data_IF_836062023182
#
_entry.id   IF_836062023182
#
_cell.length_a   1.000
_cell.length_b   1.000
_cell.length_c   1.000
_cell.angle_alpha   90.00
_cell.angle_beta   90.00
_cell.angle_gamma   90.00
#
_symmetry.space_group_name_H-M   'P 1'
#
loop_
_entity.id
_entity.type
_entity.pdbx_description
1 polymer ?
#
# COMPACT_ATOMS: atom_id res chain seq x y z
N UNK A 1 2.87 -21.85 5.03
CA UNK A 1 2.91 -22.82 4.01
C UNK A 1 1.70 -22.14 3.36
N UNK A 2 1.93 -20.82 2.15
CA UNK A 2 1.16 -20.12 1.86
C UNK A 2 0.95 -20.67 0.53
N UNK A 3 -0.33 -20.25 0.08
CA UNK A 3 -1.14 -21.34 -0.89
C UNK A 3 -0.84 -20.72 -2.33
N UNK A 4 -0.89 -21.72 -3.09
CA UNK A 4 -0.85 -21.83 -4.51
C UNK A 4 -1.71 -20.11 -5.35
N UNK A 5 -0.54 -19.53 -6.09
CA UNK A 5 -1.02 -18.54 -7.30
C UNK A 5 -0.84 -17.40 -6.52
N UNK A 6 -0.08 -16.86 -6.05
CA UNK A 6 -0.15 -15.95 -4.99
C UNK A 6 0.09 -14.36 -6.71
N UNK A 7 -0.80 -14.00 -6.12
CA UNK A 7 -0.94 -12.56 -6.85
C UNK A 7 -0.44 -12.32 -5.29
N UNK A 8 0.69 -12.05 -5.10
CA UNK A 8 1.45 -10.99 -3.70
C UNK A 8 1.43 -9.72 -3.89
N UNK A 9 1.05 -9.18 -2.77
CA UNK A 9 1.71 -7.56 -2.48
C UNK A 9 2.56 -7.48 -1.82
N UNK A 10 3.64 -6.41 -2.25
CA UNK A 10 4.79 -6.03 -2.31
C UNK A 10 5.16 -5.76 -0.45
N UNK A 11 4.20 -5.20 0.07
CA UNK A 11 4.50 -5.28 1.35
C UNK A 11 3.22 -5.36 2.13
N UNK A 12 2.97 -5.51 3.23
CA UNK A 12 1.98 -5.68 4.24
C UNK A 12 2.44 -4.93 5.59
N UNK A 13 1.93 -3.70 5.96
CA UNK A 13 1.88 -3.67 7.06
C UNK A 13 0.54 -4.00 8.48
N UNK A 14 0.20 -4.20 9.41
CA UNK A 14 0.22 -4.03 10.34
C UNK A 14 -0.49 -3.06 11.62
N UNK A 15 -1.31 -2.48 11.53
CA UNK A 15 -1.57 -1.43 12.41
C UNK A 15 -2.79 -1.84 13.27
N UNK A 16 -2.66 -1.21 14.91
CA UNK A 16 -3.90 -1.61 15.16
C UNK A 16 -4.53 -3.04 14.80
N UNK A 17 -3.96 -4.11 14.81
CA UNK A 17 -4.71 -5.45 13.69
C UNK A 17 -5.26 -5.12 12.83
N UNK A 18 -4.85 -4.32 11.94
CA UNK A 18 -5.54 -4.21 10.63
C UNK A 18 -4.52 -4.73 9.63
N UNK A 19 -4.70 -5.10 8.44
CA UNK A 19 -3.92 -5.20 7.56
C UNK A 19 -4.02 -4.62 6.81
N UNK A 20 -2.99 -4.05 6.40
CA UNK A 20 -2.70 -3.04 5.09
C UNK A 20 -1.95 -3.07 4.51
N UNK A 21 -2.20 -3.95 2.94
CA UNK A 21 -1.35 -3.73 1.49
C UNK A 21 -1.13 -2.74 0.80
N UNK A 22 0.46 -3.03 0.53
CA UNK A 22 1.19 -1.57 -0.36
C UNK A 22 1.47 -2.09 -1.62
N UNK A 23 1.78 -1.97 -3.21
CA UNK A 23 1.69 -2.47 -4.14
C UNK A 23 3.32 -1.42 -4.86
N UNK A 24 4.05 -1.98 -5.22
CA UNK A 24 4.93 -0.79 -5.86
C UNK A 24 4.33 -0.72 -7.39
N UNK A 25 4.84 -0.01 -8.03
CA UNK A 25 5.03 0.66 -9.67
C UNK A 25 5.90 1.35 -10.31
N UNK A 26 6.94 0.69 -10.49
CA UNK A 26 7.96 1.59 -11.26
C UNK A 26 8.07 1.62 -12.69
N UNK A 27 6.51 1.29 -13.69
CA UNK A 27 6.68 1.59 -14.52
C UNK A 27 6.32 2.63 -15.14
N UNK A 28 6.75 3.61 -15.91
CA UNK A 28 5.75 4.41 -16.66
C UNK A 28 4.44 4.39 -17.69
N UNK A 29 4.36 3.15 -17.59
CA UNK A 29 3.26 2.46 -18.58
C UNK A 29 2.81 1.67 -18.05
N UNK A 30 1.38 1.88 -17.40
CA UNK A 30 1.05 0.35 -17.10
C UNK A 30 -0.15 0.73 -15.33
N UNK A 31 -0.46 2.05 -15.20
CA UNK A 31 -1.37 2.33 -14.86
C UNK A 31 -3.25 1.85 -15.01
N UNK A 32 -2.96 0.24 -15.75
CA UNK A 32 -4.26 0.13 -15.51
C UNK A 32 -4.99 -0.77 -14.23
N UNK A 33 -6.39 -1.19 -14.42
CA UNK A 33 -6.52 -1.44 -12.87
C UNK A 33 -6.46 -3.01 -12.96
N UNK A 34 -5.95 -4.02 -14.32
CA UNK A 34 -5.36 -5.25 -14.57
C UNK A 34 -4.28 -4.99 -14.27
N UNK A 35 -3.28 -4.56 -13.77
CA UNK A 35 -2.12 -4.14 -12.80
C UNK A 35 -1.88 -4.35 -11.36
N UNK A 36 -3.25 -4.49 -10.70
CA UNK A 36 -3.44 -4.16 -9.29
C UNK A 36 -4.16 -5.66 -8.80
N UNK A 37 -3.87 -6.71 -10.11
CA UNK A 37 -4.71 -7.81 -9.27
C UNK A 37 -4.10 -8.26 -7.88
N UNK A 38 -3.03 -8.14 -7.26
CA UNK A 38 -2.53 -8.34 -6.00
C UNK A 38 -3.08 -8.04 -5.42
N UNK A 39 -3.71 -6.40 -5.55
CA UNK A 39 -4.18 -5.75 -4.41
C UNK A 39 -5.44 -6.56 -4.13
N UNK A 40 -6.18 -5.97 -4.91
CA UNK A 40 -7.46 -6.80 -5.49
C UNK A 40 -7.63 -7.88 -4.55
N UNK A 41 -6.88 -8.78 -5.00
CA UNK A 41 -7.02 -10.39 -4.32
C UNK A 41 -6.74 -10.07 -2.83
N UNK A 42 -6.02 -9.16 -2.12
CA UNK A 42 -5.54 -9.52 -1.12
C UNK A 42 -6.66 -8.86 -0.04
N UNK A 43 -6.77 -7.72 -0.74
CA UNK A 43 -8.35 -6.81 -0.38
C UNK A 43 -9.55 -7.99 -0.13
N UNK A 44 -9.77 -8.67 -1.44
CA UNK A 44 -10.73 -9.72 -1.11
C UNK A 44 -10.79 -11.15 -0.04
N UNK A 45 -9.86 -11.46 0.02
CA UNK A 45 -9.32 -12.79 1.25
C UNK A 45 -9.42 -12.55 2.29
N UNK A 46 -8.65 -10.75 2.70
CA UNK A 46 -8.49 -10.63 4.02
C UNK A 46 -9.99 -9.26 4.23
N UNK A 47 -10.23 -9.48 3.56
CA UNK A 47 -11.55 -8.37 4.45
C UNK A 47 -10.81 -6.92 4.48
N UNK A 48 -9.97 -6.61 3.19
CA UNK A 48 -9.45 -5.18 3.76
C UNK A 48 -10.20 -4.10 2.61
N UNK A 49 -10.55 -2.93 3.26
CA UNK A 49 -10.96 -1.79 2.06
C UNK A 49 -10.17 -0.94 1.98
N UNK A 50 -8.82 -0.93 2.13
CA UNK A 50 -8.16 0.10 1.81
C UNK A 50 -7.15 -0.69 1.26
N UNK A 51 -6.26 0.19 0.39
CA UNK A 51 -4.67 -0.69 0.13
C UNK A 51 -4.02 1.24 -0.73
N UNK A 52 -2.48 0.86 -0.84
CA UNK A 52 -1.85 1.67 -1.34
C UNK A 52 -1.12 1.55 -2.46
N UNK A 53 -0.62 2.23 -3.23
CA UNK A 53 0.27 1.92 -4.01
C UNK A 53 1.42 2.98 -4.50
N UNK A 54 2.65 2.54 -4.52
CA UNK A 54 3.66 3.71 -4.66
C UNK A 54 4.45 3.45 -5.96
N UNK A 55 4.08 5.26 -6.56
CA UNK A 55 4.32 5.32 -7.91
C UNK A 55 5.53 6.25 -8.24
N UNK A 56 5.79 6.03 -9.21
CA UNK A 56 7.30 7.20 -9.98
C UNK A 56 6.59 8.68 -10.07
N UNK A 57 5.48 8.73 -11.05
CA UNK A 57 4.87 9.39 -11.20
C UNK A 57 4.21 10.54 -9.97
N UNK A 58 4.59 11.92 -9.51
CA UNK A 58 3.48 12.52 -9.23
C UNK A 58 2.61 13.14 -9.56
N UNK A 59 2.21 12.82 -10.77
CA UNK A 59 1.24 13.41 -11.06
C UNK A 59 0.02 11.88 -11.08
N UNK A 60 0.25 11.11 -10.58
CA UNK A 60 -0.63 9.83 -10.02
C UNK A 60 -1.27 10.19 -8.72
N UNK A 61 -0.82 10.93 -8.06
CA UNK A 61 -1.17 11.37 -6.56
C UNK A 61 -2.94 11.43 -6.45
N UNK A 62 -3.44 10.46 -5.43
CA UNK A 62 -4.98 10.03 -5.49
C UNK A 62 -5.37 9.33 -5.30
N UNK A 63 -6.59 9.49 -5.15
CA UNK A 63 -7.61 7.71 -4.60
C UNK A 63 -8.08 6.91 -5.97
N UNK A 64 -8.12 6.12 -6.30
CA UNK A 64 -9.04 5.47 -7.22
C UNK A 64 -9.96 3.93 -6.77
N UNK A 65 -10.81 4.20 -6.85
CA UNK A 65 -11.95 2.39 -6.61
C UNK A 65 -11.21 1.34 -6.94
N UNK A 66 -10.87 0.18 -6.08
CA UNK A 66 -10.08 -1.01 -6.38
C UNK A 66 -12.06 -1.76 -6.79
N UNK A 67 -12.17 -2.51 -8.50
CA UNK A 67 -13.27 -3.15 -8.01
C UNK A 67 -13.26 -5.05 -7.62
N UNK A 68 -13.16 -5.08 -6.54
CA UNK A 68 -13.32 -5.92 -5.74
C UNK A 68 -14.92 -6.39 -5.60
N UNK A 69 -15.54 -7.41 -6.13
CA UNK A 69 -16.96 -8.16 -6.30
C UNK A 69 -17.26 -7.91 -4.08
N UNK A 70 -18.39 -7.33 -4.13
CA UNK A 70 -19.01 -6.80 -2.70
C UNK A 70 -18.53 -5.96 -1.71
N UNK A 71 -17.12 -5.31 -2.20
CA UNK A 71 -17.08 -4.88 -1.57
C UNK A 71 -16.37 -2.94 -2.22
N UNK A 72 -16.26 -2.41 -0.75
CA UNK A 72 -15.91 -0.57 -1.55
C UNK A 72 -13.99 -0.65 -0.94
N UNK A 73 -13.45 -1.16 -2.10
CA UNK A 73 -12.29 -0.73 -1.89
C UNK A 73 -11.62 0.68 -2.59
N UNK A 74 -10.88 1.31 -1.46
CA UNK A 74 -10.19 2.35 -2.16
C UNK A 74 -8.56 2.65 -1.99
N UNK A 75 -7.77 2.34 -2.97
CA UNK A 75 -6.58 3.09 -3.20
C UNK A 75 -6.13 4.24 -3.36
N UNK A 76 -5.56 4.60 -2.21
CA UNK A 76 -4.51 5.75 -2.38
C UNK A 76 -3.04 5.43 -3.42
N UNK A 77 -2.89 6.02 -4.56
CA UNK A 77 -1.56 5.94 -4.98
C UNK A 77 -0.92 7.28 -4.39
N UNK A 78 0.44 6.70 -3.86
CA UNK A 78 1.57 7.71 -3.96
C UNK A 78 3.01 7.92 -4.14
N UNK A 79 3.51 8.93 -4.74
CA UNK A 79 4.60 9.14 -5.20
C UNK A 79 5.75 8.49 -4.34
N UNK A 80 6.46 8.15 -4.85
CA UNK A 80 7.84 7.41 -4.19
C UNK A 80 8.29 8.07 -3.25
N UNK A 81 8.90 9.63 -3.88
CA UNK A 81 9.22 10.91 -2.50
C UNK A 81 8.62 11.06 -1.69
N UNK A 82 6.97 11.02 -1.60
CA UNK A 82 6.30 11.32 -0.32
C UNK A 82 6.29 10.19 0.33
N UNK A 83 6.27 9.02 0.05
CA UNK A 83 6.24 7.86 0.93
C UNK A 83 7.57 7.88 1.56
N UNK A 84 8.76 7.81 0.91
CA UNK A 84 9.96 7.96 1.46
C UNK A 84 10.17 8.94 2.34
N UNK A 85 9.79 9.97 2.58
CA UNK A 85 10.06 11.31 2.78
C UNK A 85 8.75 11.00 4.25
N UNK A 86 8.25 10.40 4.34
CA UNK A 86 6.92 9.89 5.40
C UNK A 86 7.93 8.64 6.12
N UNK A 87 8.43 7.96 5.50
CA UNK A 87 9.34 6.62 6.39
C UNK A 87 10.27 7.30 7.24
N UNK A 88 11.11 7.84 6.28
CA UNK A 88 12.03 8.81 7.20
C UNK A 88 11.49 9.76 8.24
N UNK A 89 10.62 10.49 8.31
CA UNK A 89 10.10 11.16 9.41
C UNK A 89 9.54 10.37 10.28
N UNK A 90 9.13 9.38 9.67
CA UNK A 90 8.50 8.13 11.23
C UNK A 90 9.65 7.76 12.07
N UNK A 91 10.83 7.25 11.09
CA UNK A 91 11.88 6.88 11.90
C UNK A 91 12.67 7.94 12.65
N UNK A 92 13.21 8.89 12.37
CA UNK A 92 13.70 10.01 13.31
C UNK A 92 12.47 10.59 14.13
N UNK A 93 11.44 10.25 14.78
CA UNK A 93 10.23 10.60 14.99
C UNK A 93 10.31 9.75 16.09
N UNK A 94 10.23 8.38 15.92
CA UNK A 94 10.81 7.00 17.13
C UNK A 94 11.88 7.23 17.41
N UNK A 95 12.99 7.66 16.90
CA UNK A 95 13.88 7.73 17.46
C UNK A 95 14.15 9.09 18.47
N UNK A 96 13.08 9.72 18.52
CA UNK A 96 13.31 10.90 19.35
C UNK A 96 12.32 10.68 20.32
N UNK A 97 11.14 9.94 20.28
CA UNK A 97 10.15 9.41 21.03
C UNK A 97 11.52 8.11 21.75
N UNK A 98 12.44 7.57 21.75
CA UNK A 98 13.11 6.60 22.29
C UNK A 98 14.22 7.36 23.81
N UNK A 99 14.38 8.95 23.41
CA UNK A 99 15.45 9.70 24.14
C UNK A 99 14.64 9.91 25.29
N UNK A 100 13.26 10.36 25.42
CA UNK A 100 12.82 10.64 26.59
C UNK A 100 12.64 9.67 27.88
N UNK A 101 12.95 8.49 27.65
CA UNK A 101 13.13 8.17 28.94
C UNK A 101 14.66 7.58 29.66
N UNK A 102 15.65 8.62 29.31
CA UNK A 102 17.07 9.01 30.33
C UNK A 102 16.93 9.75 31.58
#
# INVERSE_FOLDING_TARGET
MLGTKDHEVDLIASIEGRLVPFEVKYRAQATGVGDLKGLAQFCGERNVERGYVITKNFDDFGTLPLGVPGMEVRVAKIPAPLACYWLGLAEVTAARSGDDLG
#
